data_IF_174274637834
#
_entry.id   IF_174274637834
#
_cell.length_a   1.000
_cell.length_b   1.000
_cell.length_c   1.000
_cell.angle_alpha   90.00
_cell.angle_beta   90.00
_cell.angle_gamma   90.00
#
_symmetry.space_group_name_H-M   'P 1'
#
loop_
_entity.id
_entity.type
_entity.pdbx_description
1 polymer ?
#
# COMPACT_ATOMS: atom_id res chain seq x y z
N UNK A 1 -11.12 -41.44 57.51
CA UNK A 1 -9.83 -40.95 56.37
C UNK A 1 -10.94 -40.76 55.35
N UNK A 2 -11.76 -39.67 55.33
CA UNK A 2 -11.19 -38.40 55.39
C UNK A 2 -10.93 -37.38 53.68
N UNK A 3 -11.56 -37.57 53.13
CA UNK A 3 -12.39 -36.43 52.64
C UNK A 3 -11.35 -35.36 52.04
N UNK A 4 -11.10 -35.56 50.85
CA UNK A 4 -10.37 -34.56 49.67
C UNK A 4 -11.39 -34.74 48.50
N UNK A 5 -12.56 -34.29 48.82
CA UNK A 5 -13.15 -34.19 46.99
C UNK A 5 -14.47 -32.46 46.94
N UNK A 6 -14.24 -31.26 47.52
CA UNK A 6 -14.56 -30.39 47.36
C UNK A 6 -13.56 -28.78 47.12
N UNK A 7 -12.32 -29.22 46.66
CA UNK A 7 -11.87 -27.96 45.91
C UNK A 7 -12.01 -27.89 44.62
N UNK A 8 -12.11 -29.10 44.12
CA UNK A 8 -11.56 -28.99 42.11
C UNK A 8 -12.85 -28.22 41.53
N UNK A 9 -14.00 -27.81 42.10
CA UNK A 9 -15.39 -27.28 41.28
C UNK A 9 -14.87 -25.40 41.16
N UNK A 10 -14.29 -25.04 42.00
CA UNK A 10 -14.01 -23.68 42.16
C UNK A 10 -13.11 -23.05 40.87
N UNK A 11 -11.74 -23.73 40.90
CA UNK A 11 -11.18 -23.31 39.41
C UNK A 11 -11.55 -23.87 38.27
N UNK A 12 -12.71 -24.07 37.84
CA UNK A 12 -13.08 -24.38 36.14
C UNK A 12 -13.90 -23.15 36.23
N UNK A 13 -14.20 -22.66 36.68
CA UNK A 13 -14.73 -20.72 36.47
C UNK A 13 -14.06 -19.79 36.34
N UNK A 14 -12.82 -19.64 36.67
CA UNK A 14 -11.36 -18.50 36.46
C UNK A 14 -10.80 -18.89 35.37
N UNK A 15 -10.81 -20.46 35.18
CA UNK A 15 -9.99 -21.11 33.76
C UNK A 15 -10.90 -20.70 32.60
N UNK A 16 -12.22 -21.07 32.69
CA UNK A 16 -12.53 -20.43 31.53
C UNK A 16 -13.21 -18.77 30.98
N UNK A 17 -13.45 -18.32 31.75
CA UNK A 17 -13.13 -16.90 31.68
C UNK A 17 -11.91 -16.34 31.33
N UNK A 18 -10.77 -16.78 31.79
CA UNK A 18 -9.12 -16.20 31.39
C UNK A 18 -9.24 -17.12 29.89
N UNK A 19 -9.91 -17.84 29.64
CA UNK A 19 -9.64 -18.69 28.22
C UNK A 19 -10.65 -17.71 27.31
N UNK A 20 -11.73 -17.38 27.68
CA UNK A 20 -12.65 -16.36 26.72
C UNK A 20 -12.01 -15.10 26.65
N UNK A 21 -11.17 -14.52 28.16
CA UNK A 21 -10.35 -12.83 27.28
C UNK A 21 -9.40 -13.10 26.70
N UNK A 22 -8.94 -14.42 27.08
CA UNK A 22 -7.79 -14.78 25.96
C UNK A 22 -7.79 -14.25 24.68
N UNK A 23 -9.44 -15.52 24.30
CA UNK A 23 -10.07 -15.22 23.17
C UNK A 23 -10.23 -14.22 22.25
N UNK A 24 -11.34 -13.63 23.17
CA UNK A 24 -11.65 -12.09 22.56
C UNK A 24 -10.11 -11.28 22.45
N UNK A 25 -8.91 -11.06 23.16
CA UNK A 25 -7.80 -10.60 23.22
C UNK A 25 -7.18 -11.01 21.78
N UNK A 26 -7.28 -12.43 20.94
CA UNK A 26 -6.77 -12.48 20.35
C UNK A 26 -7.43 -12.29 18.95
N UNK A 27 -9.00 -12.39 19.18
CA UNK A 27 -9.50 -11.82 17.86
C UNK A 27 -9.39 -10.18 17.91
N UNK A 28 -9.47 -9.32 18.88
CA UNK A 28 -8.85 -8.06 18.85
C UNK A 28 -7.76 -7.83 18.50
N UNK A 29 -6.44 -8.37 18.72
CA UNK A 29 -5.11 -7.97 18.23
C UNK A 29 -5.61 -8.21 16.56
N UNK A 30 -6.01 -9.99 16.45
CA UNK A 30 -6.28 -10.37 14.38
C UNK A 30 -6.69 -9.20 14.24
N UNK A 31 -8.24 -8.60 14.26
CA UNK A 31 -8.89 -7.53 13.73
C UNK A 31 -8.02 -6.16 13.49
N UNK A 32 -7.43 -5.68 14.65
CA UNK A 32 -6.34 -4.52 14.29
C UNK A 32 -5.05 -4.72 13.31
N UNK A 33 -4.32 -6.21 13.40
CA UNK A 33 -3.64 -6.76 12.17
C UNK A 33 -4.53 -6.22 10.35
N UNK A 34 -5.83 -6.73 10.49
CA UNK A 34 -5.66 -6.31 9.50
C UNK A 34 -6.22 -4.96 8.85
N UNK A 35 -6.48 -4.17 9.79
CA UNK A 35 -6.17 -2.61 9.37
C UNK A 35 -5.56 -2.00 9.20
N UNK A 36 -4.26 -2.71 9.65
CA UNK A 36 -3.02 -2.29 9.35
C UNK A 36 -2.28 -2.82 7.77
N UNK A 37 -3.42 -3.58 7.03
CA UNK A 37 -2.47 -3.82 5.80
C UNK A 37 -2.66 -2.66 4.84
N UNK A 38 -1.64 -2.69 4.38
CA UNK A 38 -1.50 -1.10 3.18
C UNK A 38 -2.28 -2.03 2.16
N UNK A 39 -2.33 -1.01 0.99
CA UNK A 39 -3.42 -1.70 -0.22
C UNK A 39 -2.28 -1.84 -1.19
N UNK A 40 -2.52 -3.28 -1.12
CA UNK A 40 -1.85 -4.24 -2.18
C UNK A 40 -1.94 -3.90 -3.49
N UNK A 41 -1.60 -3.05 -3.78
CA UNK A 41 -1.58 -2.31 -5.66
C UNK A 41 -0.58 -3.45 -6.15
N UNK A 42 -0.76 -3.90 -7.11
CA UNK A 42 -0.14 -5.03 -7.87
C UNK A 42 0.72 -4.86 -8.94
N UNK A 43 0.59 -3.26 -9.28
CA UNK A 43 1.36 -2.65 -10.40
C UNK A 43 0.80 -1.24 -10.29
N UNK A 44 2.08 -0.62 -10.78
CA UNK A 44 2.19 0.78 -10.90
C UNK A 44 1.25 1.20 -12.21
N UNK A 45 0.01 2.24 -11.93
CA UNK A 45 -0.34 2.88 -13.40
C UNK A 45 -0.36 4.35 -13.30
N UNK A 46 -0.47 4.55 -14.66
CA UNK A 46 -0.36 5.42 -14.83
C UNK A 46 -1.66 6.52 -14.57
N UNK A 47 -1.81 7.17 -13.59
CA UNK A 47 -3.22 7.94 -13.19
C UNK A 47 -3.12 9.88 -13.40
N UNK A 48 -1.91 10.18 -13.81
CA UNK A 48 -2.26 11.51 -14.28
C UNK A 48 -0.41 12.03 -15.26
N UNK A 49 -1.26 12.50 -16.54
CA UNK A 49 -0.20 13.67 -16.63
C UNK A 49 -0.43 14.94 -17.17
N UNK A 50 0.74 15.65 -16.98
CA UNK A 50 1.14 16.82 -17.46
C UNK A 50 2.56 17.26 -18.32
N UNK A 51 1.61 17.63 -19.69
CA UNK A 51 0.60 17.83 -20.76
C UNK A 51 -0.01 16.62 -19.73
N UNK A 52 -1.64 17.01 -20.32
CA UNK A 52 -2.71 16.18 -20.25
C UNK A 52 -2.60 15.47 -21.92
N UNK A 53 -3.03 14.29 -21.48
CA UNK A 53 -2.84 13.54 -23.40
C UNK A 53 -3.88 13.77 -24.14
N UNK A 54 -3.77 13.94 -25.30
CA UNK A 54 -4.08 14.77 -26.12
C UNK A 54 -4.11 16.78 -26.15
N UNK A 55 -3.47 17.00 -25.34
CA UNK A 55 -3.23 18.40 -25.20
C UNK A 55 -2.44 18.73 -26.02
N UNK A 56 -3.61 20.11 -26.63
CA UNK A 56 -2.67 20.96 -27.75
C UNK A 56 -2.25 22.25 -27.15
N UNK A 57 -0.65 22.43 -26.92
CA UNK A 57 -0.07 23.47 -26.68
C UNK A 57 -0.23 24.13 -27.89
N UNK A 58 0.19 25.67 -27.17
CA UNK A 58 0.54 26.64 -28.14
C UNK A 58 2.29 26.24 -28.58
N UNK A 59 3.19 26.01 -27.39
CA UNK A 59 4.15 26.15 -27.09
C UNK A 59 4.71 24.64 -26.69
N UNK A 60 5.80 24.16 -26.87
CA UNK A 60 6.33 22.81 -26.54
C UNK A 60 6.92 23.16 -24.63
N UNK A 61 6.32 22.22 -23.99
CA UNK A 61 6.61 22.27 -22.54
C UNK A 61 7.76 22.27 -22.30
N UNK A 62 8.16 22.88 -21.12
CA UNK A 62 9.51 22.77 -20.13
C UNK A 62 9.46 21.42 -19.23
N UNK A 63 8.77 20.91 -19.70
CA UNK A 63 8.71 19.79 -18.37
C UNK A 63 7.86 18.80 -18.96
N UNK A 64 7.60 17.17 -18.64
CA UNK A 64 6.83 16.12 -18.59
C UNK A 64 6.55 15.75 -17.32
N UNK A 65 5.44 16.21 -16.48
CA UNK A 65 4.89 15.24 -15.29
C UNK A 65 4.03 13.90 -15.66
N UNK A 66 4.55 12.88 -15.12
CA UNK A 66 3.90 11.49 -15.10
C UNK A 66 3.60 11.10 -13.64
N UNK A 67 2.62 11.33 -12.65
CA UNK A 67 2.07 10.44 -11.73
C UNK A 67 1.40 9.49 -11.97
N UNK A 68 2.05 8.29 -11.20
CA UNK A 68 1.78 7.21 -10.67
C UNK A 68 0.99 6.41 -9.44
N UNK A 69 0.18 5.46 -9.51
CA UNK A 69 -0.34 5.07 -8.27
C UNK A 69 0.19 4.81 -7.24
N UNK A 70 1.49 4.12 -7.66
CA UNK A 70 2.90 3.74 -6.42
C UNK A 70 4.33 4.41 -6.86
N UNK A 71 5.29 4.17 -6.14
CA UNK A 71 6.51 4.90 -6.60
C UNK A 71 6.87 4.38 -7.47
N UNK A 72 7.64 4.61 -8.63
CA UNK A 72 8.15 3.99 -9.77
C UNK A 72 10.16 4.05 -9.43
N UNK A 73 10.70 3.52 -10.18
CA UNK A 73 12.20 3.50 -10.48
C UNK A 73 12.62 3.73 -12.41
N UNK A 74 12.16 4.83 -13.22
CA UNK A 74 12.38 4.80 -14.32
C UNK A 74 13.64 4.47 -14.67
N UNK A 75 13.99 2.98 -15.32
CA UNK A 75 14.78 3.08 -16.62
C UNK A 75 15.18 3.15 -17.33
N UNK A 76 13.94 3.79 -18.15
CA UNK A 76 13.92 4.62 -19.97
C UNK A 76 12.90 5.53 -19.85
N UNK A 77 13.34 6.67 -19.96
CA UNK A 77 12.14 7.72 -20.59
C UNK A 77 12.33 8.04 -22.18
N UNK A 78 11.27 8.18 -22.87
CA UNK A 78 11.60 8.39 -24.22
C UNK A 78 10.48 9.30 -24.59
N UNK A 79 10.88 10.67 -24.94
CA UNK A 79 9.91 11.25 -26.11
C UNK A 79 9.88 11.24 -27.32
N UNK A 80 8.67 10.45 -27.93
CA UNK A 80 8.66 10.24 -29.51
C UNK A 80 8.07 11.36 -30.11
N UNK A 81 9.02 11.65 -31.33
CA UNK A 81 8.36 12.59 -31.86
C UNK A 81 7.66 12.83 -33.15
N UNK A 82 6.90 13.45 -33.57
CA UNK A 82 6.11 13.34 -34.60
C UNK A 82 6.11 12.47 -36.04
N UNK A 83 7.52 12.49 -36.11
CA UNK A 83 7.94 12.03 -36.65
C UNK A 83 8.84 10.41 -36.53
N UNK A 84 8.51 9.81 -35.71
CA UNK A 84 8.69 8.69 -34.66
C UNK A 84 9.94 8.32 -34.40
N UNK A 85 10.73 9.72 -34.27
CA UNK A 85 12.01 9.79 -33.91
C UNK A 85 12.14 9.49 -32.29
N UNK A 86 12.89 8.64 -31.56
CA UNK A 86 13.08 8.45 -29.93
C UNK A 86 13.93 9.73 -30.21
N UNK A 87 13.67 10.25 -28.66
CA UNK A 87 14.86 11.11 -28.05
C UNK A 87 14.78 10.94 -26.41
N UNK A 88 15.92 10.11 -26.12
CA UNK A 88 16.04 9.35 -24.84
C UNK A 88 15.48 10.74 -23.76
N UNK A 89 14.70 10.76 -23.12
CA UNK A 89 14.85 11.41 -21.36
C UNK A 89 15.60 10.80 -20.47
N UNK A 90 17.31 11.70 -20.24
CA UNK A 90 17.95 11.38 -19.58
C UNK A 90 18.39 11.92 -18.00
N UNK A 91 17.42 13.02 -18.09
CA UNK A 91 16.97 14.25 -16.24
C UNK A 91 16.08 13.67 -16.14
N UNK A 92 15.58 13.20 -15.12
CA UNK A 92 14.25 13.10 -14.22
C UNK A 92 14.51 13.65 -12.85
N UNK A 93 13.43 13.50 -12.35
CA UNK A 93 13.43 13.81 -10.73
C UNK A 93 12.31 13.02 -10.21
N UNK A 94 12.09 12.25 -8.96
CA UNK A 94 11.26 12.06 -8.21
C UNK A 94 10.95 12.80 -7.12
N UNK A 95 9.58 12.91 -7.34
CA UNK A 95 8.57 13.33 -6.15
C UNK A 95 7.53 13.07 -5.63
N UNK A 96 7.86 12.14 -4.78
CA UNK A 96 6.98 10.80 -4.03
C UNK A 96 6.49 9.89 -5.47
N UNK A 97 5.20 9.95 -5.93
CA UNK A 97 4.92 8.65 -6.87
C UNK A 97 4.98 9.61 -8.41
N UNK A 98 5.72 10.81 -8.43
CA UNK A 98 5.64 11.47 -9.35
C UNK A 98 6.93 11.48 -10.04
N UNK A 99 7.09 11.44 -11.75
CA UNK A 99 8.25 11.78 -12.10
C UNK A 99 8.51 12.90 -13.45
N UNK A 100 9.57 13.83 -12.80
CA UNK A 100 9.73 14.67 -13.13
C UNK A 100 11.17 15.57 -14.24
#
# INVERSE_FOLDING_TARGET
MSTTSFLQTASMTGQRAGRFAAGLLAVIVFLASLAVSDQAFAHAALIKTDPADGAVLAQGPAQFSLTFSEPVSPLVLTLVKPDGKPVPLTSFRLSDQTVE
#
